data_IF_310196789669
#
_entry.id   IF_310196789669
#
_cell.length_a   1.000
_cell.length_b   1.000
_cell.length_c   1.000
_cell.angle_alpha   90.00
_cell.angle_beta   90.00
_cell.angle_gamma   90.00
#
_symmetry.space_group_name_H-M   'P 1'
#
loop_
_entity.id
_entity.type
_entity.pdbx_description
1 polymer ?
#
# COMPACT_ATOMS: atom_id res chain seq x y z
N UNK A 1 -3.21 36.61 0.60
CA UNK A 1 -2.35 36.02 0.41
C UNK A 1 -2.50 34.26 0.80
N UNK A 2 -2.99 34.06 1.56
CA UNK A 2 -2.89 32.73 2.32
C UNK A 2 -4.22 31.79 1.19
N UNK A 3 -5.36 32.80 1.06
CA UNK A 3 -6.24 32.68 0.16
C UNK A 3 -6.11 31.96 -1.49
N UNK A 4 -5.12 32.47 -1.66
CA UNK A 4 -4.57 32.60 -2.93
C UNK A 4 -4.06 31.23 -3.27
N UNK A 5 -3.09 31.00 -2.23
CA UNK A 5 -2.03 29.97 -1.89
C UNK A 5 -2.87 28.52 -1.99
N UNK A 6 -3.89 28.78 -1.42
CA UNK A 6 -5.16 26.87 -1.39
C UNK A 6 -5.26 26.85 -2.37
N UNK A 7 -6.40 28.09 -3.02
CA UNK A 7 -6.89 27.57 -4.61
C UNK A 7 -5.75 27.79 -5.07
N UNK A 8 -4.55 27.39 -5.72
CA UNK A 8 -3.05 27.22 -6.24
C UNK A 8 -3.07 25.58 -6.04
N UNK A 9 -3.39 25.69 -4.78
CA UNK A 9 -2.99 24.28 -4.02
C UNK A 9 -3.79 23.28 -4.77
N UNK A 10 -5.10 23.54 -4.29
CA UNK A 10 -6.29 22.82 -4.77
C UNK A 10 -6.63 22.87 -5.96
N UNK A 11 -6.15 23.40 -7.12
CA UNK A 11 -6.12 23.39 -8.57
C UNK A 11 -5.07 22.85 -8.96
N UNK A 12 -3.55 22.53 -8.48
CA UNK A 12 -2.84 21.55 -8.58
C UNK A 12 -3.65 20.32 -8.54
N UNK A 13 -3.59 19.67 -6.99
CA UNK A 13 -3.90 18.36 -7.08
C UNK A 13 -5.52 17.94 -7.58
N UNK A 14 -6.30 18.84 -7.80
CA UNK A 14 -7.31 18.57 -9.26
C UNK A 14 -6.82 17.87 -10.35
N UNK A 15 -5.60 18.96 -11.15
CA UNK A 15 -4.92 18.95 -12.25
C UNK A 15 -4.41 17.07 -12.17
N UNK A 16 -3.63 16.52 -11.39
CA UNK A 16 -2.92 15.95 -10.90
C UNK A 16 -4.13 14.00 -11.04
N UNK A 17 -5.33 14.66 -10.07
CA UNK A 17 -6.17 13.30 -10.57
C UNK A 17 -6.67 13.28 -11.55
N UNK A 18 -6.98 14.14 -12.31
CA UNK A 18 -7.59 13.58 -13.88
C UNK A 18 -7.27 13.44 -15.28
N UNK A 19 -5.49 13.30 -14.92
CA UNK A 19 -5.26 12.37 -15.39
C UNK A 19 -5.04 10.59 -14.85
N UNK A 20 -5.59 9.95 -14.69
CA UNK A 20 -5.89 8.74 -14.18
C UNK A 20 -7.17 8.33 -14.87
N UNK A 21 -7.11 8.92 -16.10
CA UNK A 21 -7.99 8.29 -16.86
C UNK A 21 -7.47 6.76 -17.18
N UNK A 22 -8.72 5.45 -17.04
CA UNK A 22 -8.64 4.52 -17.51
C UNK A 22 -8.69 3.93 -17.87
N UNK A 23 -7.27 3.59 -18.74
CA UNK A 23 -7.11 2.24 -19.93
C UNK A 23 -7.58 1.15 -19.61
N UNK A 24 -8.76 1.26 -19.59
CA UNK A 24 -9.65 0.07 -20.22
C UNK A 24 -8.93 -1.04 -21.38
N UNK A 25 -8.01 -2.01 -20.97
CA UNK A 25 -7.73 -2.87 -21.78
C UNK A 25 -9.05 -3.53 -22.02
N UNK A 26 -9.56 -4.71 -23.46
CA UNK A 26 -10.14 -5.40 -23.79
C UNK A 26 -10.24 -6.62 -22.85
N UNK A 27 -11.94 -6.96 -22.01
CA UNK A 27 -11.87 -8.36 -21.60
C UNK A 27 -12.02 -9.54 -22.25
N UNK A 28 -10.62 -10.01 -23.00
CA UNK A 28 -10.59 -11.19 -23.32
C UNK A 28 -9.01 -11.85 -22.92
N UNK A 29 -9.05 -13.06 -22.58
CA UNK A 29 -7.67 -13.41 -22.45
C UNK A 29 -6.96 -13.50 -21.19
N UNK A 30 -6.99 -12.74 -19.59
CA UNK A 30 -6.27 -12.86 -18.55
C UNK A 30 -7.39 -12.31 -17.61
N UNK A 31 -7.43 -13.22 -16.36
CA UNK A 31 -8.66 -12.68 -15.58
C UNK A 31 -8.46 -11.38 -14.99
N UNK A 32 -9.52 -10.85 -14.14
CA UNK A 32 -9.53 -9.39 -13.60
C UNK A 32 -8.15 -8.42 -13.65
N UNK A 33 -7.96 -8.01 -13.31
CA UNK A 33 -6.82 -7.39 -12.53
C UNK A 33 -6.74 -7.80 -11.37
N UNK A 34 -5.49 -8.66 -11.13
CA UNK A 34 -4.97 -9.17 -9.90
C UNK A 34 -4.55 -8.05 -8.61
N UNK A 35 -4.77 -6.89 -8.89
CA UNK A 35 -4.25 -5.35 -8.42
C UNK A 35 -5.75 -4.24 -8.93
N UNK A 36 -6.08 -4.27 -7.65
CA UNK A 36 -7.22 -2.68 -7.13
C UNK A 36 -6.61 -1.47 -6.68
N UNK A 37 -6.07 -0.56 -7.77
CA UNK A 37 -5.33 0.38 -6.90
C UNK A 37 -4.44 -0.12 -6.22
N UNK A 38 -3.29 -0.88 -7.14
CA UNK A 38 -2.07 -1.07 -6.35
C UNK A 38 -2.11 -2.01 -5.31
N UNK A 39 -3.12 -2.72 -4.99
CA UNK A 39 -2.93 -4.02 -3.88
C UNK A 39 -3.65 -4.92 -4.74
N UNK A 40 -2.82 -5.64 -3.95
CA UNK A 40 -3.16 -7.13 -4.77
C UNK A 40 -4.05 -7.91 -4.13
N UNK A 41 -4.84 -8.50 -5.10
CA UNK A 41 -5.58 -9.20 -4.69
C UNK A 41 -5.14 -10.38 -3.66
N UNK A 42 -5.99 -11.35 -2.33
CA UNK A 42 -5.62 -12.05 -1.80
C UNK A 42 -5.24 -13.53 -2.48
N UNK A 43 -6.22 -13.58 -3.57
CA UNK A 43 -6.13 -14.70 -4.62
C UNK A 43 -5.56 -15.09 -5.59
N UNK A 44 -4.14 -14.02 -5.99
CA UNK A 44 -3.52 -13.41 -6.76
C UNK A 44 -2.35 -14.94 -6.65
N UNK A 45 -2.03 -15.53 -7.80
CA UNK A 45 -0.94 -16.59 -8.73
C UNK A 45 -1.97 -18.28 -7.55
N UNK A 46 -3.46 -17.92 -7.58
CA UNK A 46 -4.18 -19.15 -6.87
C UNK A 46 -4.79 -19.61 -8.06
N UNK A 47 -4.83 -18.82 -9.57
CA UNK A 47 -6.09 -18.81 -10.23
C UNK A 47 -5.25 -19.81 -11.76
N UNK A 48 -6.20 -20.83 -12.19
CA UNK A 48 -5.79 -21.52 -14.01
C UNK A 48 -6.01 -20.15 -15.07
N UNK A 49 -5.94 -20.36 -16.04
CA UNK A 49 -5.94 -19.55 -17.26
C UNK A 49 -7.77 -19.75 -17.54
N UNK A 50 -8.61 -20.30 -17.22
CA UNK A 50 -10.06 -20.16 -16.53
C UNK A 50 -10.68 -19.50 -15.67
N UNK A 51 -10.31 -18.85 -15.05
CA UNK A 51 -10.12 -18.04 -13.89
C UNK A 51 -11.19 -18.76 -12.88
N UNK A 52 -10.74 -19.67 -12.42
CA UNK A 52 -10.92 -20.98 -11.39
C UNK A 52 -10.03 -20.82 -10.26
N UNK A 53 -10.43 -20.49 -9.07
CA UNK A 53 -9.23 -20.46 -8.06
C UNK A 53 -8.67 -21.99 -7.70
N UNK A 54 -7.85 -22.68 -8.14
CA UNK A 54 -7.12 -23.96 -7.65
C UNK A 54 -6.97 -24.16 -6.27
N UNK A 55 -7.69 -24.96 -5.78
CA UNK A 55 -7.45 -25.78 -4.61
C UNK A 55 -6.50 -26.54 -4.64
N UNK A 56 -5.73 -26.77 -3.67
CA UNK A 56 -4.70 -28.00 -3.20
C UNK A 56 -5.19 -29.44 -3.32
N UNK A 57 -4.18 -30.45 -3.95
CA UNK A 57 -4.25 -31.71 -4.22
C UNK A 57 -4.30 -32.50 -2.94
N UNK A 58 -4.84 -33.72 -3.17
CA UNK A 58 -4.44 -34.54 -1.67
C UNK A 58 -2.56 -34.83 -1.55
N UNK A 59 -1.86 -34.19 -1.91
CA UNK A 59 0.13 -34.27 -2.26
C UNK A 59 0.37 -33.35 -0.91
N UNK A 60 0.83 -33.89 0.18
CA UNK A 60 1.47 -33.77 1.42
C UNK A 60 2.27 -32.40 1.13
N UNK A 61 1.76 -31.53 1.54
CA UNK A 61 2.36 -29.82 1.49
C UNK A 61 1.63 -29.07 0.73
N UNK A 62 1.27 -29.53 -0.26
CA UNK A 62 0.45 -28.66 -1.18
C UNK A 62 -0.64 -27.46 -0.13
N UNK A 63 -1.33 -28.09 0.72
CA UNK A 63 -2.08 -27.37 1.84
C UNK A 63 -1.18 -26.66 1.97
N UNK A 64 -0.09 -26.40 2.46
CA UNK A 64 0.55 -25.71 3.35
C UNK A 64 0.93 -24.43 2.69
N UNK A 65 1.58 -24.38 1.60
CA UNK A 65 1.71 -23.51 0.41
C UNK A 65 0.31 -23.10 0.53
N UNK A 66 -0.81 -23.22 -0.49
CA UNK A 66 -1.62 -22.57 -0.61
C UNK A 66 -1.70 -21.56 0.55
N UNK A 67 -2.07 -21.78 1.83
CA UNK A 67 -2.23 -21.43 3.27
C UNK A 67 -1.04 -20.01 2.68
N UNK A 68 0.06 -20.67 2.72
CA UNK A 68 0.97 -19.29 3.07
C UNK A 68 0.58 -18.71 2.06
N UNK A 69 0.87 -18.79 0.37
CA UNK A 69 0.32 -17.73 -0.52
C UNK A 69 -0.70 -16.57 -0.13
N UNK A 70 -1.77 -17.27 0.09
CA UNK A 70 -2.84 -16.45 0.79
C UNK A 70 -2.21 -15.43 2.09
N UNK A 71 -1.49 -15.89 2.56
CA UNK A 71 -1.16 -15.01 3.80
C UNK A 71 0.05 -13.99 3.04
N UNK A 72 1.19 -14.49 1.98
CA UNK A 72 2.05 -13.33 1.84
C UNK A 72 1.41 -12.40 0.89
N UNK A 73 0.12 -12.94 0.27
CA UNK A 73 -0.33 -11.84 -0.60
C UNK A 73 -1.69 -10.59 -0.32
N UNK A 74 -2.14 -11.13 0.87
CA UNK A 74 -2.86 -9.88 2.26
C UNK A 74 -1.38 -9.48 2.78
N UNK A 75 -0.85 -9.59 3.19
CA UNK A 75 0.57 -9.06 4.01
C UNK A 75 1.16 -7.97 2.57
N UNK A 76 1.02 -7.96 1.78
CA UNK A 76 1.69 -7.27 0.73
C UNK A 76 0.15 -6.18 0.39
N UNK A 77 -0.65 -6.78 0.20
CA UNK A 77 -1.79 -6.12 0.30
C UNK A 77 -1.87 -4.71 1.49
N UNK A 78 -1.67 -5.22 2.69
CA UNK A 78 -1.44 -4.19 3.78
C UNK A 78 -0.18 -3.18 3.40
N UNK A 79 0.52 -4.03 3.11
CA UNK A 79 1.94 -2.67 3.57
C UNK A 79 1.66 -1.81 2.01
N UNK A 80 0.61 -2.20 0.97
CA UNK A 80 0.63 -0.95 0.14
C UNK A 80 -0.99 0.23 1.07
N UNK A 81 -1.76 -0.40 1.66
CA UNK A 81 -2.43 0.29 2.64
C UNK A 81 -1.31 1.09 3.54
N UNK A 82 -0.75 0.39 4.67
CA UNK A 82 0.32 1.21 5.11
C UNK A 82 0.71 2.50 4.51
N UNK A 83 1.44 2.12 3.36
CA UNK A 83 2.10 3.12 2.77
C UNK A 83 1.28 4.22 2.56
N UNK A 84 0.33 4.06 1.91
CA UNK A 84 -1.02 5.35 1.88
C UNK A 84 -1.34 5.93 3.30
N UNK A 85 -1.69 5.54 4.18
CA UNK A 85 -1.68 5.94 5.59
C UNK A 85 -0.15 6.53 6.26
N UNK A 86 0.86 6.31 5.74
CA UNK A 86 2.01 6.94 5.80
C UNK A 86 1.98 8.25 5.34
N UNK A 87 1.68 8.17 4.47
CA UNK A 87 1.69 9.35 3.29
C UNK A 87 1.23 10.38 3.80
N UNK A 88 -0.34 9.99 4.06
CA UNK A 88 -1.22 10.61 4.68
C UNK A 88 -0.83 11.61 5.55
N UNK A 89 -0.26 11.17 6.81
CA UNK A 89 0.26 11.41 8.04
C UNK A 89 1.21 12.22 7.46
N UNK A 90 2.04 11.70 6.83
CA UNK A 90 3.42 13.17 6.79
C UNK A 90 2.74 14.06 6.20
N UNK A 91 1.99 14.19 4.90
CA UNK A 91 1.20 15.54 4.57
C UNK A 91 0.72 16.48 5.92
N UNK A 92 -0.35 15.82 6.63
CA UNK A 92 -1.10 15.99 8.04
C UNK A 92 0.18 16.76 8.77
N UNK A 93 1.27 16.03 8.98
CA UNK A 93 2.36 17.11 9.75
C UNK A 93 3.41 18.12 9.15
N UNK A 94 3.28 18.00 7.80
CA UNK A 94 3.79 18.55 7.07
C UNK A 94 3.15 20.24 6.90
N UNK A 95 2.15 19.88 6.72
CA UNK A 95 0.76 21.41 6.64
C UNK A 95 1.08 21.47 8.05
N UNK A 96 1.06 20.64 9.54
CA UNK A 96 0.99 21.67 10.33
C UNK A 96 2.71 21.96 10.83
N UNK A 97 3.33 21.43 10.09
CA UNK A 97 4.85 22.70 10.39
C UNK A 97 5.10 23.92 9.65
N UNK A 98 4.37 24.11 8.23
CA UNK A 98 4.25 25.55 7.56
C UNK A 98 3.42 26.10 8.20
N UNK A 99 2.14 25.80 8.88
CA UNK A 99 0.96 27.04 9.27
C UNK A 99 1.77 27.20 10.59
N UNK A 100 2.41 26.16 11.44
CA UNK A 100 2.60 26.67 12.98
C UNK A 100 4.08 28.02 12.67
N UNK A 101 4.21 28.54 12.03
CA UNK A 101 5.96 28.85 11.65
C UNK A 101 5.94 30.08 12.30
N UNK A 102 4.77 30.05 13.73
CA UNK A 102 5.05 31.36 14.80
C UNK A 102 5.24 30.71 16.13
N UNK A 103 4.78 29.05 16.49
CA UNK A 103 4.63 28.86 17.71
C UNK A 103 5.98 27.34 18.06
N UNK A 104 6.90 27.91 18.47
CA UNK A 104 7.42 26.69 18.87
C UNK A 104 6.57 24.82 19.09
N UNK A 105 5.43 24.98 19.81
CA UNK A 105 5.11 23.72 20.52
C UNK A 105 4.45 23.35 19.09
N UNK A 106 3.73 24.07 17.99
CA UNK A 106 2.90 23.50 16.62
C UNK A 106 3.87 22.78 16.02
N UNK A 107 5.37 23.20 16.07
CA UNK A 107 6.55 23.08 14.94
C UNK A 107 6.77 21.42 15.73
N UNK A 108 7.17 21.71 17.40
CA UNK A 108 7.66 20.38 17.95
C UNK A 108 6.84 19.11 17.63
N UNK A 109 5.11 19.27 18.15
CA UNK A 109 3.81 18.21 17.39
C UNK A 109 3.78 17.76 15.77
N UNK A 110 3.92 18.63 15.34
CA UNK A 110 4.10 18.60 13.73
C UNK A 110 5.57 17.42 13.34
N UNK A 111 6.73 18.08 14.20
CA UNK A 111 7.78 17.28 13.98
C UNK A 111 7.83 15.70 14.65
N UNK A 112 6.74 15.48 15.78
CA UNK A 112 6.44 14.37 16.12
C UNK A 112 5.95 13.30 15.44
N UNK A 113 5.04 14.07 14.90
CA UNK A 113 3.80 13.23 14.17
C UNK A 113 4.53 12.63 12.91
N UNK A 114 5.47 13.26 12.23
CA UNK A 114 6.19 12.85 10.85
C UNK A 114 7.55 11.86 11.72
N UNK A 115 7.72 12.21 12.23
CA UNK A 115 8.90 10.82 13.13
C UNK A 115 8.04 9.70 13.65
N UNK A 116 6.70 9.93 14.01
CA UNK A 116 6.23 8.24 14.47
C UNK A 116 5.94 7.85 13.16
N UNK A 117 4.89 8.56 12.21
CA UNK A 117 5.13 8.18 10.71
C UNK A 117 5.94 7.38 9.97
N UNK A 118 7.10 7.92 10.26
CA UNK A 118 8.17 7.27 9.35
C UNK A 118 8.93 6.40 10.25
N UNK A 119 8.71 5.91 12.06
CA UNK A 119 9.38 4.73 12.52
C UNK A 119 8.18 3.68 12.25
N UNK A 120 7.00 4.29 11.85
CA UNK A 120 6.15 3.06 11.55
C UNK A 120 6.05 2.70 10.23
N UNK A 121 6.21 3.05 9.20
CA UNK A 121 6.81 2.91 7.85
C UNK A 121 8.14 1.48 8.24
N UNK A 122 9.10 2.43 8.84
CA UNK A 122 10.62 1.31 9.19
C UNK A 122 9.91 -0.27 9.71
N UNK A 123 9.03 -0.31 10.89
CA UNK A 123 8.68 -1.56 11.56
C UNK A 123 8.17 -2.26 10.41
N UNK A 124 7.15 -1.57 9.66
CA UNK A 124 6.27 -2.61 8.42
C UNK A 124 7.43 -3.13 7.58
N UNK A 125 8.32 -2.31 7.42
CA UNK A 125 9.32 -2.96 6.16
C UNK A 125 10.25 -3.83 6.94
N UNK A 126 10.70 -3.35 8.37
CA UNK A 126 11.68 -4.97 8.65
C UNK A 126 10.59 -5.88 9.35
N UNK A 127 9.32 -5.90 9.46
CA UNK A 127 8.20 -6.81 9.31
C UNK A 127 8.47 -7.83 8.51
N UNK A 128 8.33 -7.18 7.37
CA UNK A 128 7.85 -7.45 5.89
C UNK A 128 9.28 -8.41 5.61
N UNK A 129 10.30 -8.26 5.81
CA UNK A 129 11.92 -8.73 5.42
C UNK A 129 11.98 -10.11 6.46
N UNK A 130 11.57 -9.93 7.53
CA UNK A 130 11.45 -11.59 8.55
C UNK A 130 10.57 -12.38 7.73
N UNK A 131 9.40 -11.74 7.46
CA UNK A 131 8.43 -12.74 6.98
C UNK A 131 8.87 -13.71 5.45
N UNK A 132 9.34 -12.96 4.95
CA UNK A 132 10.58 -13.20 3.73
C UNK A 132 11.57 -13.87 4.08
N UNK A 133 12.08 -13.55 5.17
CA UNK A 133 13.34 -14.50 5.52
C UNK A 133 12.95 -15.92 5.99
N UNK A 134 11.73 -16.18 6.68
CA UNK A 134 11.33 -17.23 7.09
C UNK A 134 10.79 -17.95 5.79
N UNK A 135 10.27 -17.55 4.71
CA UNK A 135 9.41 -17.95 3.70
C UNK A 135 10.45 -18.15 2.95
N UNK A 136 11.73 -17.98 3.22
CA UNK A 136 12.56 -18.43 1.98
C UNK A 136 13.44 -19.42 2.96
N UNK A 137 13.33 -19.95 4.21
CA UNK A 137 13.60 -21.07 4.60
C UNK A 137 13.00 -22.18 4.67
N UNK A 138 12.02 -21.84 4.72
CA UNK A 138 11.06 -23.00 4.53
C UNK A 138 10.52 -23.91 2.86
N UNK A 139 10.99 -22.75 1.65
CA UNK A 139 11.81 -23.50 0.49
C UNK A 139 12.39 -24.19 0.56
N UNK A 140 13.69 -24.11 0.92
CA UNK A 140 14.89 -24.82 0.83
C UNK A 140 15.16 -26.27 1.97
#
# INVERSE_FOLDING_TARGET
>A
MIRSIYLALSLIVVSITTSFMIASTPVSAACSPDTLLGVPAWYRNLQNGDCSIKFPGNADGDMSRFIWMIVLNILQAALVVVAYIAIFFIIKGGFMYITSAGSTDGMASAKKTITNAIIGLIICIAAASIVNAIAGLIKG
#
